data_IF_423909148668
#
_entry.id   IF_423909148668
#
_cell.length_a   1.000
_cell.length_b   1.000
_cell.length_c   1.000
_cell.angle_alpha   90.00
_cell.angle_beta   90.00
_cell.angle_gamma   90.00
#
_symmetry.space_group_name_H-M   'P 1'
#
loop_
_entity.id
_entity.type
_entity.pdbx_description
1 polymer ?
#
# COMPACT_ATOMS: atom_id res chain seq x y z
N UNK A 1 -4.58 -21.97 -8.56
CA UNK A 1 -3.79 -22.74 -7.83
C UNK A 1 -3.37 -22.00 -6.35
N UNK A 2 -3.79 -22.26 -5.17
CA UNK A 2 -3.09 -21.28 -4.03
C UNK A 2 -1.93 -22.29 -3.52
N UNK A 3 -0.75 -21.48 -3.18
CA UNK A 3 0.57 -21.54 -2.76
C UNK A 3 0.29 -22.15 -1.47
N UNK A 4 0.53 -23.79 -1.34
CA UNK A 4 0.78 -24.29 -0.17
C UNK A 4 1.84 -24.11 0.72
N UNK A 5 2.80 -23.68 0.31
CA UNK A 5 4.55 -23.14 0.90
C UNK A 5 4.60 -21.67 0.99
N UNK A 6 5.32 -20.85 1.99
CA UNK A 6 5.69 -19.89 2.12
C UNK A 6 6.45 -19.10 0.91
N UNK A 7 7.52 -20.48 0.31
CA UNK A 7 7.99 -20.15 -0.98
C UNK A 7 7.15 -20.37 -1.91
N UNK A 8 6.33 -20.96 -2.36
CA UNK A 8 5.61 -20.48 -3.06
C UNK A 8 4.85 -19.45 -3.10
N UNK A 9 4.28 -18.94 -2.65
CA UNK A 9 3.65 -17.67 -2.31
C UNK A 9 3.98 -16.81 -2.32
N UNK A 10 5.59 -16.50 -1.70
CA UNK A 10 6.68 -15.60 -2.31
C UNK A 10 7.29 -15.58 -3.68
N UNK A 11 7.28 -17.00 -4.25
CA UNK A 11 7.88 -17.12 -6.09
C UNK A 11 6.53 -16.27 -6.70
N UNK A 12 5.68 -16.75 -6.47
CA UNK A 12 4.09 -16.24 -6.99
C UNK A 12 4.32 -14.52 -6.52
N UNK A 13 4.51 -14.14 -5.72
CA UNK A 13 4.38 -12.67 -5.60
C UNK A 13 5.31 -12.08 -6.29
N UNK A 14 6.81 -12.68 -6.24
CA UNK A 14 7.96 -11.84 -6.81
C UNK A 14 7.95 -11.89 -8.18
N UNK A 15 6.87 -12.82 -8.78
CA UNK A 15 6.75 -12.86 -10.52
C UNK A 15 5.45 -11.99 -10.89
N UNK A 16 5.03 -11.75 -9.71
CA UNK A 16 3.40 -10.91 -10.41
C UNK A 16 3.75 -9.28 -9.99
N UNK A 17 4.89 -9.41 -8.60
CA UNK A 17 5.34 -7.86 -8.38
C UNK A 17 7.10 -7.31 -9.92
N UNK A 18 6.91 -8.58 -10.62
CA UNK A 18 8.17 -7.91 -12.02
C UNK A 18 7.68 -6.58 -12.35
N UNK A 19 8.46 -5.61 -12.45
CA UNK A 19 8.21 -4.30 -13.48
C UNK A 19 7.24 -4.56 -14.49
N UNK A 20 7.90 -5.71 -14.99
CA UNK A 20 7.24 -5.68 -16.71
C UNK A 20 6.05 -6.06 -16.22
N UNK A 21 5.06 -7.19 -15.48
CA UNK A 21 4.11 -7.30 -15.57
C UNK A 21 2.95 -6.61 -14.19
N UNK A 22 3.75 -5.94 -13.57
CA UNK A 22 2.99 -4.75 -12.91
C UNK A 22 2.94 -3.88 -13.59
N UNK A 23 3.64 -3.46 -14.72
CA UNK A 23 3.37 -2.24 -15.46
C UNK A 23 2.19 -2.92 -16.75
N UNK A 24 2.28 -3.92 -17.29
CA UNK A 24 1.14 -4.69 -18.16
C UNK A 24 0.15 -4.37 -17.45
N UNK A 25 0.08 -4.88 -16.50
CA UNK A 25 -1.42 -4.68 -15.62
C UNK A 25 -2.11 -3.26 -15.51
N UNK A 26 -1.24 -2.93 -14.94
CA UNK A 26 -1.21 -1.04 -14.79
C UNK A 26 -1.62 -0.49 -15.67
N UNK A 27 -0.76 -0.82 -17.12
CA UNK A 27 -1.19 -0.56 -18.65
C UNK A 27 -3.03 -0.91 -18.81
N UNK A 28 -2.99 -1.91 -18.57
CA UNK A 28 -4.24 -2.69 -19.07
C UNK A 28 -4.97 -1.78 -18.79
N UNK A 29 -5.24 -2.20 -17.17
CA UNK A 29 -6.21 -1.24 -15.97
C UNK A 29 -6.49 0.30 -16.33
N UNK A 30 -5.26 1.04 -17.26
CA UNK A 30 -5.53 2.45 -17.72
C UNK A 30 -5.74 2.66 -19.23
N UNK A 31 -5.94 1.78 -19.81
CA UNK A 31 -6.58 1.49 -21.16
C UNK A 31 -8.12 1.14 -20.63
N UNK A 32 -8.77 0.24 -20.24
CA UNK A 32 -9.82 -0.05 -20.01
C UNK A 32 -10.88 1.56 -19.40
N UNK A 33 -9.83 1.93 -18.21
CA UNK A 33 -10.34 3.37 -17.67
C UNK A 33 -10.44 4.07 -18.56
N UNK A 34 -9.79 4.39 -19.66
CA UNK A 34 -9.61 5.30 -20.71
C UNK A 34 -10.77 5.00 -21.76
N UNK A 35 -10.85 3.52 -21.82
CA UNK A 35 -12.18 3.29 -22.81
C UNK A 35 -13.26 3.78 -22.51
N UNK A 36 -13.52 3.39 -21.01
CA UNK A 36 -14.95 3.80 -20.12
C UNK A 36 -14.60 5.38 -19.87
N UNK A 37 -13.84 5.81 -19.58
CA UNK A 37 -13.99 8.01 -19.63
C UNK A 37 -14.51 8.22 -20.72
N UNK A 38 -13.52 7.53 -21.83
CA UNK A 38 -14.06 7.69 -24.02
C UNK A 38 -15.54 7.40 -23.93
N UNK A 39 -16.17 6.10 -23.65
CA UNK A 39 -17.65 5.83 -23.87
C UNK A 39 -18.41 7.47 -23.05
N UNK A 40 -18.08 7.43 -21.57
CA UNK A 40 -18.67 8.44 -21.03
C UNK A 40 -18.63 9.92 -21.12
N UNK A 41 -17.66 10.24 -21.56
CA UNK A 41 -17.51 11.56 -22.04
C UNK A 41 -17.98 12.04 -23.84
N UNK A 42 -18.76 11.06 -24.25
CA UNK A 42 -18.89 11.01 -25.32
C UNK A 42 -20.64 11.59 -25.01
N UNK A 43 -21.14 11.17 -23.88
CA UNK A 43 -22.61 11.42 -23.59
C UNK A 43 -22.29 12.85 -23.01
N UNK A 44 -21.08 13.28 -22.00
CA UNK A 44 -21.22 14.28 -21.05
C UNK A 44 -20.91 15.90 -21.04
N UNK A 45 -19.53 15.33 -22.46
CA UNK A 45 -18.98 16.93 -22.55
C UNK A 45 -19.64 17.95 -23.42
N UNK A 46 -20.03 18.67 -22.82
CA UNK A 46 -20.65 20.02 -23.56
C UNK A 46 -19.42 20.53 -24.22
N UNK A 47 -19.15 21.37 -25.11
CA UNK A 47 -17.90 22.07 -25.67
C UNK A 47 -17.72 22.96 -25.47
N UNK A 48 -18.25 23.62 -24.59
CA UNK A 48 -17.77 24.99 -24.25
C UNK A 48 -16.37 25.42 -22.95
N UNK A 49 -15.92 24.22 -22.86
CA UNK A 49 -14.75 24.53 -21.45
C UNK A 49 -12.89 25.29 -22.05
N UNK A 50 -13.68 26.45 -22.64
CA UNK A 50 -12.48 27.04 -23.52
C UNK A 50 -11.55 27.39 -22.50
N UNK A 51 -10.05 27.14 -22.00
CA UNK A 51 -9.61 28.29 -20.87
C UNK A 51 -9.00 29.16 -21.58
N UNK A 52 -8.94 30.19 -20.21
CA UNK A 52 -8.36 31.54 -21.02
C UNK A 52 -6.84 31.44 -21.23
N UNK A 53 -6.53 31.25 -22.69
CA UNK A 53 -5.01 31.28 -22.69
C UNK A 53 -4.23 32.41 -24.24
N UNK A 54 -3.15 33.00 -23.87
CA UNK A 54 -2.48 33.74 -24.49
C UNK A 54 -1.87 33.40 -25.93
N UNK A 55 -3.10 33.15 -26.63
CA UNK A 55 -3.01 32.15 -27.95
C UNK A 55 -2.50 31.09 -28.19
N UNK A 56 -3.04 30.64 -29.14
CA UNK A 56 -3.00 28.90 -30.05
C UNK A 56 -1.63 28.26 -29.31
N UNK A 57 -0.91 28.42 -29.49
CA UNK A 57 0.24 27.86 -28.79
C UNK A 57 0.50 27.78 -27.28
N UNK A 58 0.08 28.72 -26.56
CA UNK A 58 0.33 28.58 -24.98
C UNK A 58 -0.94 27.45 -24.80
N UNK A 59 -2.21 27.49 -25.42
CA UNK A 59 -3.48 27.08 -25.14
C UNK A 59 -3.15 25.56 -25.32
N UNK A 60 -2.65 25.22 -26.50
CA UNK A 60 -1.81 23.52 -27.18
C UNK A 60 -1.22 22.94 -25.86
N UNK A 61 -0.16 23.66 -25.40
CA UNK A 61 0.91 23.36 -24.14
C UNK A 61 0.12 23.04 -22.98
N UNK A 62 -0.65 23.43 -22.82
CA UNK A 62 -1.31 23.88 -21.16
C UNK A 62 -2.24 22.66 -21.43
N UNK A 63 -3.24 22.32 -22.62
CA UNK A 63 -4.24 21.76 -23.08
C UNK A 63 -3.25 19.89 -23.01
N UNK A 64 -1.95 19.86 -23.58
CA UNK A 64 -1.27 19.03 -23.21
C UNK A 64 -0.74 18.47 -21.80
N UNK A 65 0.13 19.54 -21.13
CA UNK A 65 0.36 19.02 -20.19
C UNK A 65 -0.78 19.20 -18.63
N UNK A 66 -2.37 19.40 -19.00
CA UNK A 66 -3.18 19.51 -18.13
C UNK A 66 -3.48 17.54 -18.29
N UNK A 67 -3.72 17.41 -19.45
CA UNK A 67 -4.23 16.09 -19.74
C UNK A 67 -2.61 15.06 -19.48
N UNK A 68 -1.85 15.07 -19.84
CA UNK A 68 -0.64 14.51 -20.02
C UNK A 68 -0.33 14.08 -17.91
N UNK A 69 -0.77 15.19 -17.56
CA UNK A 69 -0.70 15.41 -15.66
C UNK A 69 -1.92 14.54 -14.82
N UNK A 70 -2.83 14.72 -15.52
CA UNK A 70 -4.24 14.13 -15.02
C UNK A 70 -4.36 12.49 -15.54
N UNK A 71 -3.22 11.95 -16.99
CA UNK A 71 -3.24 10.86 -17.25
C UNK A 71 -2.20 9.97 -16.04
N UNK A 72 -1.60 10.72 -15.89
CA UNK A 72 -0.15 10.26 -14.87
C UNK A 72 -0.98 9.95 -13.78
N UNK A 73 -1.34 11.19 -12.82
CA UNK A 73 -2.04 11.01 -11.66
C UNK A 73 -3.54 9.37 -11.73
N UNK A 74 -4.31 9.18 -12.98
CA UNK A 74 -5.20 7.96 -13.01
C UNK A 74 -3.93 6.81 -12.92
N UNK A 75 -3.27 6.31 -13.61
CA UNK A 75 -1.84 5.89 -13.92
C UNK A 75 -1.35 5.22 -12.57
N UNK A 76 -0.69 6.53 -11.87
CA UNK A 76 0.00 5.93 -10.33
C UNK A 76 -1.03 5.54 -9.38
N UNK A 77 -2.65 5.99 -9.49
CA UNK A 77 -3.36 5.68 -8.89
C UNK A 77 -3.80 4.07 -8.92
N UNK A 78 -4.12 3.88 -10.06
CA UNK A 78 -4.17 2.62 -10.66
C UNK A 78 -3.02 1.52 -10.03
N UNK A 79 -1.30 1.91 -10.43
CA UNK A 79 -0.49 1.79 -9.88
C UNK A 79 -0.76 1.08 -8.64
N UNK A 80 -1.00 2.03 -7.49
CA UNK A 80 -0.92 1.59 -6.15
C UNK A 80 -2.06 0.95 -5.82
N UNK A 81 -3.24 0.71 -6.50
CA UNK A 81 -4.01 -0.29 -6.20
C UNK A 81 -4.08 -1.65 -7.14
N UNK A 82 -3.72 -1.97 -7.93
CA UNK A 82 -3.01 -3.49 -7.76
C UNK A 82 -1.69 -3.77 -6.89
N UNK A 83 -0.64 -2.65 -6.52
CA UNK A 83 0.00 -3.29 -5.80
C UNK A 83 -0.18 -2.94 -4.28
N UNK A 84 -1.86 -3.15 -3.99
CA UNK A 84 -2.15 -2.99 -2.82
C UNK A 84 -3.22 -4.49 -2.14
N UNK A 85 -3.95 -4.74 -3.79
CA UNK A 85 -4.81 -6.17 -3.73
C UNK A 85 -3.34 -6.94 -3.91
N UNK A 86 -2.57 -7.45 -4.58
CA UNK A 86 -1.30 -8.08 -4.74
C UNK A 86 -0.43 -8.21 -3.75
N UNK A 87 -0.60 -7.17 -2.40
CA UNK A 87 0.30 -7.29 -1.02
C UNK A 87 -0.77 -7.79 -0.32
N UNK A 88 -2.20 -8.17 -0.06
CA UNK A 88 -3.26 -7.98 -0.12
C UNK A 88 -3.48 -9.81 -0.12
N UNK A 89 -3.53 -9.96 -1.68
CA UNK A 89 -3.42 -11.29 -1.59
C UNK A 89 -2.20 -12.42 -0.90
N UNK A 90 -1.21 -11.96 -1.18
CA UNK A 90 -0.10 -12.01 -0.50
C UNK A 90 0.27 -12.13 1.22
N UNK A 91 -0.67 -11.47 1.98
CA UNK A 91 -0.73 -11.42 3.28
C UNK A 91 -1.71 -12.48 3.29
N UNK A 92 -2.53 -12.68 3.04
CA UNK A 92 -3.94 -14.19 2.61
C UNK A 92 -2.93 -15.08 2.71
N UNK A 93 -1.98 -15.31 1.80
CA UNK A 93 -1.69 -16.70 1.71
C UNK A 93 -0.43 -16.87 2.76
N UNK A 94 0.51 -15.75 2.98
CA UNK A 94 1.19 -15.90 4.46
C UNK A 94 0.50 -16.57 5.37
N UNK A 95 -0.79 -16.03 5.60
CA UNK A 95 -1.34 -16.27 6.44
C UNK A 95 -2.08 -18.16 6.86
N UNK A 96 -2.56 -18.16 5.82
CA UNK A 96 -2.97 -18.91 5.19
C UNK A 96 -2.29 -20.97 5.41
N UNK A 97 -0.57 -20.13 4.90
CA UNK A 97 0.44 -21.42 4.84
C UNK A 97 0.55 -21.85 6.21
N UNK A 98 0.13 -22.96 6.61
CA UNK A 98 0.58 -23.64 7.72
C UNK A 98 2.30 -24.71 7.23
N UNK A 99 2.06 -24.78 6.29
CA UNK A 99 3.57 -25.70 5.37
C UNK A 99 4.89 -24.68 5.74
N UNK A 100 5.87 -25.04 5.58
CA UNK A 100 7.51 -25.32 5.95
C UNK A 100 7.78 -24.18 5.35
N UNK A 101 9.00 -23.22 6.25
CA UNK A 101 9.58 -22.00 5.76
C UNK A 101 10.92 -23.03 5.29
N UNK A 102 11.34 -22.63 4.09
CA UNK A 102 12.34 -23.37 3.10
C UNK A 102 13.94 -23.29 5.00
N UNK A 103 14.27 -24.47 4.51
CA UNK A 103 15.59 -24.19 5.64
C UNK A 103 16.58 -22.85 5.56
N UNK A 104 16.84 -22.39 4.32
CA UNK A 104 17.77 -20.90 4.12
C UNK A 104 16.92 -19.93 4.54
N UNK A 105 16.13 -20.03 4.65
CA UNK A 105 14.60 -19.00 5.49
C UNK A 105 14.84 -18.59 6.50
N UNK A 106 14.86 -20.12 7.49
CA UNK A 106 14.74 -20.58 8.93
C UNK A 106 16.30 -20.27 9.20
N UNK A 107 17.32 -20.43 8.55
CA UNK A 107 18.60 -19.84 9.05
C UNK A 107 18.73 -18.53 9.12
N UNK A 108 18.68 -18.10 8.33
CA UNK A 108 18.40 -16.66 7.95
C UNK A 108 18.08 -15.81 9.36
N UNK A 109 16.42 -16.28 9.91
CA UNK A 109 15.89 -15.78 10.93
C UNK A 109 16.37 -16.13 12.14
N UNK A 110 16.81 -17.01 12.12
CA UNK A 110 17.43 -17.75 13.46
C UNK A 110 19.28 -17.22 13.60
N UNK A 111 19.76 -16.57 12.65
CA UNK A 111 20.74 -15.93 12.98
C UNK A 111 20.65 -14.67 12.96
N UNK A 112 19.47 -13.81 13.01
CA UNK A 112 18.94 -12.45 12.62
C UNK A 112 18.75 -12.67 14.46
N UNK A 113 17.66 -13.36 15.13
CA UNK A 113 17.15 -13.71 16.38
C UNK A 113 18.63 -14.17 17.15
N UNK A 114 19.32 -14.59 16.96
CA UNK A 114 20.41 -14.84 17.77
C UNK A 114 20.36 -16.55 18.05
N UNK A 115 19.55 -17.02 17.81
CA UNK A 115 19.53 -18.43 18.01
C UNK A 115 20.06 -19.82 17.52
N UNK A 116 20.30 -20.97 18.18
CA UNK A 116 21.44 -21.97 17.45
C UNK A 116 20.39 -22.78 16.83
N UNK A 117 20.87 -23.24 15.56
CA UNK A 117 20.47 -24.70 14.68
C UNK A 117 19.67 -25.68 15.64
N UNK A 118 20.53 -25.58 16.49
CA UNK A 118 19.96 -27.20 16.91
C UNK A 118 17.98 -27.29 17.92
N UNK A 119 18.21 -25.95 18.34
CA UNK A 119 16.42 -25.42 18.65
C UNK A 119 15.67 -25.25 17.61
N UNK A 120 14.99 -26.38 16.66
CA UNK A 120 14.53 -26.71 16.01
C UNK A 120 12.81 -26.61 16.42
N UNK A 121 12.56 -26.87 17.65
CA UNK A 121 11.25 -26.46 18.48
C UNK A 121 11.26 -24.88 18.41
N UNK A 122 11.99 -24.22 18.57
CA UNK A 122 11.78 -23.22 18.73
C UNK A 122 11.41 -22.22 16.98
N UNK A 123 11.98 -22.65 16.32
CA UNK A 123 11.42 -22.43 15.11
C UNK A 123 10.05 -22.06 14.13
N UNK A 124 9.48 -22.52 15.12
CA UNK A 124 7.77 -22.91 14.54
C UNK A 124 6.81 -21.85 15.56
N UNK A 125 7.59 -21.48 16.75
CA UNK A 125 6.83 -20.33 17.65
C UNK A 125 8.06 -19.11 16.44
N UNK A 126 8.64 -18.91 16.53
CA UNK A 126 9.39 -17.69 15.33
C UNK A 126 8.77 -17.62 13.97
N UNK A 127 8.50 -18.57 13.67
CA UNK A 127 7.34 -18.18 12.17
C UNK A 127 6.25 -17.26 12.17
N UNK A 128 5.84 -17.50 13.35
CA UNK A 128 4.86 -16.04 13.83
C UNK A 128 5.29 -14.40 13.24
N UNK A 129 6.72 -14.45 14.53
CA UNK A 129 7.42 -13.43 14.34
C UNK A 129 8.06 -12.95 12.75
N UNK A 130 8.57 -14.11 12.25
CA UNK A 130 8.73 -13.88 11.04
C UNK A 130 8.15 -13.19 10.07
N UNK A 131 6.78 -14.03 10.22
CA UNK A 131 6.14 -13.41 9.16
C UNK A 131 5.03 -12.18 9.36
N UNK A 132 5.25 -11.84 10.96
CA UNK A 132 4.99 -10.44 10.78
C UNK A 132 5.69 -9.49 10.22
N UNK A 133 7.23 -9.41 10.80
CA UNK A 133 7.98 -8.75 10.22
C UNK A 133 7.96 -8.54 8.91
N UNK A 134 8.18 -9.88 7.96
CA UNK A 134 7.87 -9.88 6.51
C UNK A 134 7.12 -9.09 5.88
N UNK A 135 5.71 -9.30 6.43
CA UNK A 135 4.57 -8.46 6.34
C UNK A 135 4.55 -7.00 6.58
N UNK A 136 5.17 -6.38 7.60
CA UNK A 136 5.17 -5.05 8.32
C UNK A 136 6.29 -4.13 6.84
N UNK A 137 7.99 -5.27 6.60
CA UNK A 137 8.59 -4.36 5.78
C UNK A 137 7.92 -4.54 4.34
N UNK A 138 7.20 -5.64 3.95
CA UNK A 138 6.75 -5.43 2.69
C UNK A 138 5.56 -4.40 2.47
N UNK A 139 4.52 -4.15 3.67
CA UNK A 139 3.67 -3.10 3.55
C UNK A 139 3.81 -1.67 3.86
N UNK A 140 5.81 -1.33 4.47
CA UNK A 140 5.49 -0.37 4.49
C UNK A 140 6.42 0.16 3.07
N UNK A 141 7.38 -0.90 1.90
CA UNK A 141 7.06 -0.20 0.64
C UNK A 141 6.12 0.28 -0.04
N UNK A 142 4.79 -0.79 -0.19
CA UNK A 142 3.79 -0.48 -0.70
C UNK A 142 3.16 0.66 -0.10
N UNK A 143 3.00 1.12 1.25
CA UNK A 143 2.63 2.61 1.94
C UNK A 143 3.47 3.69 1.24
N UNK A 144 5.09 3.54 1.13
CA UNK A 144 5.40 4.55 0.27
C UNK A 144 5.19 4.58 -1.31
N UNK A 145 4.44 3.85 -1.97
CA UNK A 145 4.04 3.99 -3.05
C UNK A 145 2.48 4.62 -3.31
N UNK A 146 1.88 5.05 -1.98
CA UNK A 146 0.27 5.73 -1.85
C UNK A 146 0.87 7.09 -2.03
N UNK A 147 1.91 7.44 -1.18
CA UNK A 147 2.34 9.07 -1.33
C UNK A 147 2.68 9.44 -3.23
N UNK A 148 2.59 8.83 -4.38
CA UNK A 148 3.31 9.42 -5.30
C UNK A 148 2.09 9.88 -5.77
N UNK A 149 0.87 9.58 -5.78
CA UNK A 149 0.10 10.31 -6.51
C UNK A 149 -0.66 11.48 -5.89
N UNK A 150 -0.31 11.30 -4.40
CA UNK A 150 -0.58 13.45 -3.95
C UNK A 150 1.05 13.84 -4.31
N UNK A 151 2.02 13.07 -4.66
CA UNK A 151 3.40 14.10 -4.97
C UNK A 151 2.58 14.78 -6.20
N UNK A 152 2.48 14.07 -6.67
CA UNK A 152 2.23 14.64 -8.24
C UNK A 152 0.90 15.28 -8.65
N UNK A 153 -0.25 15.72 -7.93
CA UNK A 153 -1.22 16.63 -7.65
C UNK A 153 -0.45 17.78 -6.62
N UNK A 154 0.41 17.98 -5.82
CA UNK A 154 0.63 18.63 -5.22
C UNK A 154 1.51 20.02 -6.07
N UNK A 155 2.14 18.86 -6.95
CA UNK A 155 3.47 19.25 -8.27
C UNK A 155 2.23 20.05 -9.00
N UNK A 156 1.25 19.39 -9.26
CA UNK A 156 -0.30 20.27 -10.31
C UNK A 156 -0.25 21.54 -9.70
N UNK A 157 -0.79 21.29 -8.65
CA UNK A 157 -1.43 22.77 -7.93
C UNK A 157 -0.35 23.62 -7.41
N UNK A 158 0.88 23.37 -7.16
CA UNK A 158 1.83 24.28 -7.06
C UNK A 158 2.12 24.87 -8.80
N UNK A 159 1.72 24.56 -9.55
CA UNK A 159 2.00 24.69 -11.04
C UNK A 159 1.48 26.16 -11.41
N UNK A 160 0.06 25.96 -10.40
CA UNK A 160 -0.85 26.73 -10.99
C UNK A 160 -0.95 27.89 -9.63
N UNK A 161 -0.30 29.25 -9.94
CA UNK A 161 0.16 30.05 -9.36
C UNK A 161 -0.02 31.27 -10.10
N UNK A 162 -0.03 32.60 -9.63
CA UNK A 162 0.16 33.99 -10.63
C UNK A 162 1.35 34.07 -11.54
N UNK A 163 2.21 33.77 -10.65
CA UNK A 163 3.72 33.41 -12.13
C UNK A 163 3.38 33.06 -12.99
N UNK A 164 2.41 32.08 -13.39
CA UNK A 164 2.45 30.92 -14.77
C UNK A 164 1.38 31.43 -15.46
N UNK A 165 0.03 32.99 -15.17
CA UNK A 165 -0.68 33.27 -15.99
C UNK A 165 -2.19 32.15 -15.81
N UNK A 166 -1.99 31.37 -14.71
CA UNK A 166 -2.78 29.94 -14.98
C UNK A 166 -3.06 29.95 -13.39
N UNK A 167 -4.17 30.63 -12.96
CA UNK A 167 -4.45 30.60 -11.29
C UNK A 167 -5.74 30.24 -11.35
N UNK A 168 -6.71 30.03 -12.21
CA UNK A 168 -8.04 29.62 -11.96
C UNK A 168 -7.81 27.60 -12.02
N UNK A 169 -7.82 27.52 -10.34
CA UNK A 169 -8.17 25.79 -10.34
C UNK A 169 -9.42 25.31 -11.13
N UNK A 170 -9.40 24.81 -11.88
CA UNK A 170 -10.31 24.01 -12.25
C UNK A 170 -10.70 23.06 -11.30
N UNK A 171 -12.82 23.17 -11.26
CA UNK A 171 -13.39 22.34 -10.70
C UNK A 171 -12.79 20.98 -10.65
N UNK A 172 -12.43 20.31 -11.56
CA UNK A 172 -11.86 19.31 -12.12
C UNK A 172 -10.84 18.54 -11.43
N UNK A 173 -9.38 19.58 -11.21
CA UNK A 173 -8.23 19.33 -10.32
C UNK A 173 -9.10 19.10 -8.77
N UNK A 174 -9.98 20.26 -8.31
CA UNK A 174 -10.50 19.49 -6.48
C UNK A 174 -10.74 17.92 -6.67
N UNK A 175 -11.43 18.14 -7.74
CA UNK A 175 -12.44 16.67 -7.89
C UNK A 175 -11.68 15.71 -8.14
N UNK A 176 -10.62 15.68 -8.72
CA UNK A 176 -9.67 14.63 -8.98
C UNK A 176 -8.85 14.52 -7.46
N UNK A 177 -8.57 15.88 -6.92
CA UNK A 177 -7.99 15.27 -5.84
C UNK A 177 -8.62 14.66 -4.38
N UNK A 178 -9.62 14.82 -4.71
CA UNK A 178 -11.22 14.76 -3.54
C UNK A 178 -10.74 12.92 -3.90
N UNK A 179 -11.10 12.59 -5.43
CA UNK A 179 -11.38 11.22 -5.58
C UNK A 179 -9.51 10.36 -4.98
N UNK A 180 -8.61 11.10 -5.49
CA UNK A 180 -7.22 10.74 -5.06
C UNK A 180 -6.88 10.43 -3.58
N UNK A 181 -7.63 11.77 -2.59
CA UNK A 181 -8.04 11.22 -1.09
C UNK A 181 -8.65 9.84 -0.56
N UNK A 182 -9.59 9.54 -1.08
CA UNK A 182 -10.58 8.49 -1.15
C UNK A 182 -9.72 7.41 -1.69
N UNK A 183 -9.20 6.96 -2.59
CA UNK A 183 -8.91 5.80 -3.07
C UNK A 183 -7.44 5.62 -2.36
N UNK A 184 -6.63 6.35 -2.16
CA UNK A 184 -5.55 6.25 -1.07
C UNK A 184 -5.69 6.17 0.36
N UNK A 185 -6.63 6.56 0.77
CA UNK A 185 -7.28 6.21 2.02
C UNK A 185 -8.19 4.31 2.07
N UNK A 186 -9.21 4.36 1.10
CA UNK A 186 -9.38 3.24 0.49
C UNK A 186 -8.40 1.69 0.90
N UNK A 187 -6.97 2.43 -0.10
CA UNK A 187 -6.13 1.77 -0.39
C UNK A 187 -5.16 1.22 0.89
N UNK A 188 -5.07 2.43 1.90
CA UNK A 188 -4.37 2.32 3.23
C UNK A 188 -4.98 1.02 4.39
N UNK A 189 -6.84 1.48 3.81
CA UNK A 189 -7.51 0.59 4.81
C UNK A 189 -7.25 -0.84 4.74
N UNK A 190 -7.86 -1.12 3.15
CA UNK A 190 -7.30 -2.78 2.68
C UNK A 190 -5.96 -2.96 3.41
N UNK A 191 -5.24 -2.19 3.33
CA UNK A 191 -3.54 -2.88 3.34
C UNK A 191 -4.09 -3.11 4.71
N UNK A 192 -4.02 -2.28 5.62
CA UNK A 192 -4.28 -2.17 7.52
C UNK A 192 -5.38 -3.42 7.68
N UNK A 193 -6.65 -4.00 7.30
CA UNK A 193 -7.35 -4.74 7.49
C UNK A 193 -6.75 -6.02 7.01
N UNK A 194 -6.05 -6.36 5.52
CA UNK A 194 -5.51 -7.70 5.53
C UNK A 194 -4.54 -7.66 6.69
N UNK A 195 -3.24 -6.78 7.08
CA UNK A 195 -2.07 -6.81 8.46
C UNK A 195 -2.77 -6.91 9.47
N UNK A 196 -3.88 -6.27 10.11
CA UNK A 196 -4.54 -6.74 11.06
C UNK A 196 -5.24 -8.00 11.26
N UNK A 197 -5.66 -8.29 10.35
CA UNK A 197 -6.43 -9.81 10.04
C UNK A 197 -5.45 -11.07 10.82
N UNK A 198 -4.14 -11.11 9.94
CA UNK A 198 -3.03 -11.77 9.80
C UNK A 198 -2.44 -11.15 11.31
N UNK A 199 -2.14 -10.53 11.85
CA UNK A 199 -1.60 -10.21 13.18
C UNK A 199 -2.85 -10.80 14.30
N UNK A 200 -4.08 -11.09 14.01
CA UNK A 200 -4.84 -11.55 14.90
C UNK A 200 -4.99 -13.15 14.71
N UNK A 201 -4.93 -13.43 13.25
CA UNK A 201 -4.53 -14.86 13.46
C UNK A 201 -3.38 -15.55 14.23
N UNK A 202 -2.23 -14.95 14.00
CA UNK A 202 -1.11 -15.52 14.23
C UNK A 202 -1.19 -15.32 15.49
N UNK A 203 -1.33 -14.59 16.81
CA UNK A 203 -1.56 -14.39 18.09
C UNK A 203 -2.72 -14.92 18.45
N UNK A 204 -3.71 -15.42 17.76
CA UNK A 204 -4.48 -16.54 18.29
C UNK A 204 -4.11 -18.18 18.08
N UNK A 205 -3.10 -18.37 16.75
CA UNK A 205 -1.83 -19.48 16.40
C UNK A 205 -0.81 -19.59 17.94
N UNK A 206 -0.14 -18.53 18.29
CA UNK A 206 0.72 -18.36 19.68
C UNK A 206 -0.33 -18.64 21.13
N UNK A 207 -1.28 -18.12 21.09
CA UNK A 207 -1.89 -18.73 22.33
C UNK A 207 -2.54 -19.48 22.62
N UNK A 208 -2.70 -20.08 21.23
CA UNK A 208 -3.19 -22.22 21.50
C UNK A 208 -1.76 -22.82 21.76
N UNK A 209 -0.44 -22.15 21.15
CA UNK A 209 0.42 -23.06 21.56
C UNK A 209 0.78 -22.61 23.18
N UNK A 210 0.86 -21.14 23.54
CA UNK A 210 0.60 -21.23 25.10
C UNK A 210 0.09 -22.28 26.26
N UNK A 211 -1.25 -22.12 25.66
CA UNK A 211 -2.20 -22.91 26.62
C UNK A 211 -1.58 -25.20 26.47
N UNK A 212 -1.58 -25.01 25.38
CA UNK A 212 -0.61 -26.17 25.00
C UNK A 212 0.92 -26.51 26.04
N UNK A 213 1.78 -25.37 26.19
CA UNK A 213 2.80 -25.60 26.65
C UNK A 213 2.18 -25.33 27.96
N UNK A 214 1.44 -25.07 28.59
CA UNK A 214 1.02 -25.23 30.25
C UNK A 214 0.45 -26.06 31.06
N UNK A 215 0.30 -27.79 30.12
CA UNK A 215 0.63 -28.61 30.34
C UNK A 215 1.42 -29.82 30.27
N UNK A 216 2.60 -29.30 30.07
CA UNK A 216 3.80 -30.03 30.14
C UNK A 216 4.91 -29.37 31.11
N UNK A 217 6.03 -30.71 31.47
CA UNK A 217 6.32 -30.86 32.79
C UNK A 217 7.59 -29.29 32.59
N UNK A 218 7.84 -29.04 31.58
CA UNK A 218 9.24 -27.97 31.28
C UNK A 218 8.50 -26.36 30.92
N UNK A 219 7.59 -25.98 32.23
CA UNK A 219 6.55 -24.98 32.05
C UNK A 219 7.05 -24.01 31.94
N UNK A 220 8.30 -23.07 32.57
CA UNK A 220 8.48 -21.95 32.91
C UNK A 220 9.39 -21.22 32.04
N UNK A 221 10.21 -22.02 31.08
CA UNK A 221 11.39 -21.20 30.10
C UNK A 221 10.59 -21.13 28.58
N UNK A 222 9.44 -22.18 28.55
CA UNK A 222 8.57 -22.54 27.50
C UNK A 222 7.87 -20.92 27.34
N UNK A 223 6.87 -20.72 28.27
CA UNK A 223 5.81 -20.11 28.59
C UNK A 223 6.51 -18.85 28.38
N UNK A 224 7.40 -18.25 29.30
CA UNK A 224 8.70 -17.20 29.20
C UNK A 224 8.77 -16.60 27.46
N UNK A 225 9.17 -17.86 26.65
CA UNK A 225 9.55 -17.42 25.39
C UNK A 225 8.18 -17.35 24.33
N UNK A 226 7.61 -18.05 24.66
CA UNK A 226 5.94 -17.50 24.14
C UNK A 226 5.49 -15.87 24.62
N UNK A 227 5.50 -16.30 25.77
CA UNK A 227 5.19 -14.91 25.85
C UNK A 227 5.81 -13.75 25.49
N UNK A 228 7.35 -13.63 25.66
CA UNK A 228 8.27 -12.62 24.56
C UNK A 228 7.92 -12.58 23.31
N UNK A 229 7.69 -13.57 22.72
CA UNK A 229 7.18 -13.63 21.20
C UNK A 229 5.78 -12.90 20.83
N UNK A 230 5.05 -12.75 21.77
CA UNK A 230 3.35 -12.14 21.84
C UNK A 230 3.82 -11.15 22.19
N UNK A 231 4.10 -10.67 22.83
CA UNK A 231 4.56 -9.27 22.95
C UNK A 231 5.58 -8.40 22.13
N UNK A 232 5.96 -9.85 21.34
CA UNK A 232 6.86 -8.60 20.30
C UNK A 232 6.27 -8.66 18.88
N UNK A 233 5.04 -9.60 18.91
CA UNK A 233 4.38 -9.49 17.63
C UNK A 233 3.26 -8.22 17.94
N UNK A 234 2.51 -7.85 19.41
CA UNK A 234 1.75 -7.00 19.36
C UNK A 234 2.42 -5.67 19.62
N UNK A 235 3.63 -5.91 19.74
CA UNK A 235 4.41 -4.50 19.65
C UNK A 235 4.76 -4.07 18.21
N UNK A 236 4.81 -4.40 17.63
CA UNK A 236 5.12 -4.82 16.03
C UNK A 236 4.17 -3.51 15.51
N UNK A 237 4.76 -2.28 15.17
CA UNK A 237 3.82 -1.49 14.33
C UNK A 237 4.98 -0.96 13.23
N UNK A 238 5.01 -1.18 12.31
CA UNK A 238 5.74 -0.91 11.63
C UNK A 238 4.91 -1.85 9.88
N UNK A 239 4.70 -0.54 9.05
CA UNK A 239 4.30 -0.84 7.63
C UNK A 239 2.63 -0.67 7.78
N UNK A 240 2.05 -1.45 7.72
CA UNK A 240 0.42 -1.66 7.78
C UNK A 240 0.09 -2.08 8.63
N UNK A 241 1.04 -1.87 10.11
CA UNK A 241 0.78 -2.24 11.30
C UNK A 241 0.22 -1.28 11.86
N UNK A 242 1.02 -0.07 11.62
CA UNK A 242 0.73 1.44 12.24
C UNK A 242 -0.64 1.86 12.06
N UNK A 243 -1.15 2.36 13.70
CA UNK A 243 -2.48 3.17 13.32
C UNK A 243 -2.63 3.73 12.31
N UNK A 244 -4.43 3.98 11.46
CA UNK A 244 -4.26 4.53 10.72
C UNK A 244 -4.28 5.81 10.44
N UNK A 245 -4.30 6.44 12.09
CA UNK A 245 -3.94 7.84 12.49
C UNK A 245 -2.46 8.31 11.83
N UNK A 246 -1.50 7.44 12.01
CA UNK A 246 0.01 8.09 12.08
C UNK A 246 0.65 7.00 10.98
N UNK A 247 -0.64 6.98 9.39
CA UNK A 247 -0.22 6.38 8.10
C UNK A 247 0.05 7.61 7.37
N UNK A 248 1.06 7.44 6.58
CA UNK A 248 1.51 8.43 5.97
C UNK A 248 0.51 9.01 4.87
N UNK A 249 -0.73 8.24 4.48
CA UNK A 249 -1.73 8.75 3.53
C UNK A 249 -2.67 9.80 4.25
N UNK A 250 -2.71 9.69 5.72
CA UNK A 250 -3.11 10.91 6.56
C UNK A 250 -2.62 12.48 6.57
N UNK A 251 -1.31 11.96 6.85
CA UNK A 251 -0.26 13.32 6.20
C UNK A 251 -0.55 14.15 5.00
N UNK A 252 -0.56 12.71 4.16
CA UNK A 252 -0.54 13.80 2.70
C UNK A 252 -1.53 14.20 2.42
N UNK A 253 -2.62 14.20 2.81
CA UNK A 253 -4.21 14.30 3.27
C UNK A 253 -4.23 15.88 3.25
N UNK A 254 -3.75 15.86 4.77
CA UNK A 254 -3.86 16.84 5.48
C UNK A 254 -2.87 18.14 5.07
N UNK A 255 -1.61 18.16 4.00
CA UNK A 255 -1.44 18.49 3.61
C UNK A 255 -1.97 19.60 2.58
N UNK A 256 -2.88 18.45 1.28
CA UNK A 256 -3.61 18.98 0.37
C UNK A 256 -4.81 19.83 0.59
N UNK A 257 -5.03 19.55 2.21
CA UNK A 257 -6.14 20.01 2.47
C UNK A 257 -5.46 21.41 2.91
N UNK A 258 -4.49 21.45 3.80
CA UNK A 258 -4.00 23.09 4.24
C UNK A 258 -3.77 23.69 2.43
N UNK A 259 -3.09 22.72 1.78
CA UNK A 259 -2.70 23.62 0.35
C UNK A 259 -3.94 24.58 -0.20
N UNK A 260 -4.76 23.44 -0.34
CA UNK A 260 -6.20 23.90 -0.66
C UNK A 260 -6.78 25.30 0.52
N UNK A 261 -6.97 25.00 1.45
CA UNK A 261 -7.49 26.10 2.89
C UNK A 261 -6.62 27.07 1.89
N UNK A 262 -5.65 27.44 2.46
CA UNK A 262 -4.65 28.51 1.87
C UNK A 262 -4.91 29.23 0.51
N UNK A 263 -5.15 28.33 -0.75
CA UNK A 263 -5.81 28.91 -2.43
C UNK A 263 -7.26 29.56 -1.91
N UNK A 264 -8.25 28.78 -0.72
CA UNK A 264 -9.68 29.26 -0.95
C UNK A 264 -9.42 30.98 0.16
N UNK A 265 -8.65 31.02 0.88
CA UNK A 265 -8.24 32.24 1.87
C UNK A 265 -7.57 33.02 0.99
N UNK A 266 -7.07 33.22 0.41
CA UNK A 266 -6.10 34.09 -0.14
C UNK A 266 -6.72 34.82 -1.41
N UNK A 267 -8.11 34.40 -1.92
CA UNK A 267 -8.97 34.60 -3.20
C UNK A 267 -9.65 35.57 -2.16
#
# INVERSE_FOLDING_TARGET
MTPTTLDQAWQWYSEASRPAQWLARTVFLFLLYLGIMWSLGAYVVDEEYIHPCRGRLSCTIDSFMTLSSAALVVFLNLAVFDAVMLCRRWIGWVTASTGGWSEQVQEKYLREYGLRPDQKVEFEKLRYLAAVDLIGRRTEVVNRLIRYPFIALLIMMAARNDYFDIWNYPLLLLFSWAVNVVLALLAAFLLYQAASQAKAAMLAGLSRQMVQALGGNDHDIRTKQVQFIINEVEGNEQGAFVPLYQQPVIESSLYGLVALLQYLYVR
#
